data_IF_674750152485
#
_entry.id   IF_674750152485
#
_cell.length_a   1.000
_cell.length_b   1.000
_cell.length_c   1.000
_cell.angle_alpha   90.00
_cell.angle_beta   90.00
_cell.angle_gamma   90.00
#
_symmetry.space_group_name_H-M   'P 1'
#
loop_
_entity.id
_entity.type
_entity.pdbx_description
1 polymer ?
#
# COMPACT_ATOMS: atom_id res chain seq x y z
N UNK A 1 -14.05 32.79 11.21
CA UNK A 1 -15.54 31.77 10.73
C UNK A 1 -14.20 30.82 10.35
N UNK A 2 -14.54 29.66 10.94
CA UNK A 2 -14.10 27.96 10.09
C UNK A 2 -15.28 27.72 9.06
N UNK A 3 -15.03 28.16 7.66
CA UNK A 3 -16.34 27.03 6.60
C UNK A 3 -15.08 25.69 6.72
N UNK A 4 -16.07 25.16 7.77
CA UNK A 4 -16.07 23.64 7.67
C UNK A 4 -16.67 23.41 6.32
N UNK A 5 -16.62 23.27 5.12
CA UNK A 5 -16.81 22.79 3.71
C UNK A 5 -17.29 21.57 3.79
N UNK A 6 -19.04 21.11 4.24
CA UNK A 6 -19.59 19.70 4.25
C UNK A 6 -18.52 18.73 3.85
N UNK A 7 -18.67 17.23 4.07
CA UNK A 7 -18.15 16.62 3.35
C UNK A 7 -18.78 15.78 2.44
N UNK A 8 -17.83 15.74 1.16
CA UNK A 8 -18.47 15.16 0.03
C UNK A 8 -19.41 13.75 0.16
N UNK A 9 -20.09 13.36 -0.87
CA UNK A 9 -20.61 11.77 -0.90
C UNK A 9 -19.91 10.89 -0.97
N UNK A 10 -18.40 11.63 -1.70
CA UNK A 10 -17.56 10.22 -1.92
C UNK A 10 -16.73 9.98 -0.28
N UNK A 11 -16.81 10.88 0.64
CA UNK A 11 -16.26 11.10 2.10
C UNK A 11 -16.87 10.37 2.65
N UNK A 12 -18.19 10.70 2.79
CA UNK A 12 -19.41 10.14 3.65
C UNK A 12 -19.17 8.59 3.45
N UNK A 13 -19.40 8.20 2.04
CA UNK A 13 -19.37 6.75 1.64
C UNK A 13 -18.39 5.68 1.82
N UNK A 14 -17.19 6.59 1.75
CA UNK A 14 -15.41 5.94 2.18
C UNK A 14 -15.95 5.83 3.82
N UNK A 15 -15.91 6.74 4.67
CA UNK A 15 -15.96 6.21 6.31
C UNK A 15 -17.62 5.56 6.17
N UNK A 16 -18.39 5.71 5.69
CA UNK A 16 -19.65 4.57 6.17
C UNK A 16 -18.88 3.32 5.55
N UNK A 17 -18.37 2.93 4.53
CA UNK A 17 -17.73 1.88 4.01
C UNK A 17 -17.09 1.00 5.39
N UNK A 18 -16.03 2.12 5.61
CA UNK A 18 -14.59 1.30 6.62
C UNK A 18 -15.52 1.18 8.07
N UNK A 19 -16.74 1.21 8.25
CA UNK A 19 -17.35 1.04 9.82
C UNK A 19 -17.82 -0.09 9.58
N UNK A 20 -18.10 -0.94 8.70
CA UNK A 20 -18.41 -2.80 8.85
C UNK A 20 -16.91 -3.25 8.10
N UNK A 21 -15.91 -3.52 8.87
CA UNK A 21 -14.80 -4.90 8.28
C UNK A 21 -15.22 -5.66 7.37
N UNK A 22 -16.79 -6.57 7.77
CA UNK A 22 -16.77 -7.82 6.83
C UNK A 22 -17.63 -7.59 5.22
N UNK A 23 -18.22 -5.64 5.46
CA UNK A 23 -18.57 -5.38 4.35
C UNK A 23 -17.76 -4.53 3.67
N UNK A 24 -16.68 -4.12 4.08
CA UNK A 24 -15.42 -3.55 3.86
C UNK A 24 -14.83 -4.73 2.68
N UNK A 25 -14.34 -5.57 3.50
CA UNK A 25 -13.42 -6.87 2.57
C UNK A 25 -14.58 -7.01 1.52
N UNK A 26 -15.59 -7.48 1.77
CA UNK A 26 -16.67 -8.13 0.72
C UNK A 26 -16.33 -7.61 -0.47
N UNK A 27 -16.50 -6.10 -0.15
CA UNK A 27 -16.76 -4.72 -1.52
C UNK A 27 -15.37 -4.45 -2.01
N UNK A 28 -14.28 -5.06 -1.59
CA UNK A 28 -12.93 -4.71 -2.20
C UNK A 28 -12.80 -5.01 -3.48
N UNK A 29 -13.49 -6.14 -4.23
CA UNK A 29 -13.13 -6.81 -5.20
C UNK A 29 -14.43 -6.20 -5.95
N UNK A 30 -15.39 -5.56 -6.25
CA UNK A 30 -16.09 -4.70 -6.94
C UNK A 30 -15.82 -3.14 -6.53
N UNK A 31 -14.80 -2.70 -5.59
CA UNK A 31 -14.70 -1.41 -5.53
C UNK A 31 -14.08 -0.59 -7.04
N UNK A 32 -14.46 0.54 -7.33
CA UNK A 32 -14.02 1.49 -8.10
C UNK A 32 -12.46 1.51 -7.83
N UNK A 33 -11.26 1.78 -8.91
CA UNK A 33 -9.77 2.03 -8.74
C UNK A 33 -9.78 3.21 -8.29
N UNK A 34 -10.84 4.05 -8.42
CA UNK A 34 -10.59 5.69 -8.31
C UNK A 34 -10.48 5.57 -6.54
N UNK A 35 -11.36 4.62 -5.92
CA UNK A 35 -11.77 5.08 -4.58
C UNK A 35 -10.56 4.12 -3.54
N UNK A 36 -9.80 3.24 -4.38
CA UNK A 36 -9.34 2.16 -3.91
C UNK A 36 -8.07 3.00 -2.99
N UNK A 37 -7.02 3.65 -3.77
CA UNK A 37 -6.18 4.88 -2.84
C UNK A 37 -6.53 5.02 -2.02
N UNK A 38 -7.76 5.84 -1.69
CA UNK A 38 -8.37 7.21 -0.46
C UNK A 38 -8.51 6.85 0.31
N UNK A 39 -9.03 4.96 0.08
CA UNK A 39 -9.97 3.99 0.94
C UNK A 39 -9.06 3.50 1.99
N UNK A 40 -7.58 3.29 1.14
CA UNK A 40 -6.49 2.53 1.65
C UNK A 40 -5.57 3.76 2.52
N UNK A 41 -5.63 4.93 2.41
CA UNK A 41 -5.36 5.93 3.09
C UNK A 41 -6.42 6.49 4.42
N UNK A 42 -7.50 6.33 4.38
CA UNK A 42 -8.53 6.36 5.30
C UNK A 42 -8.49 5.24 6.25
N UNK A 43 -8.23 3.85 6.03
CA UNK A 43 -8.03 3.10 6.35
C UNK A 43 -6.97 2.51 7.39
N UNK A 44 -5.73 3.02 6.59
CA UNK A 44 -4.57 3.49 7.41
C UNK A 44 -4.63 4.59 8.70
N UNK A 45 -4.96 5.45 8.25
CA UNK A 45 -5.06 6.89 9.48
C UNK A 45 -5.68 6.22 10.42
N UNK A 46 -6.76 5.40 10.33
CA UNK A 46 -7.94 5.07 11.24
C UNK A 46 -7.27 3.49 11.82
N UNK A 47 -5.89 3.06 11.67
CA UNK A 47 -5.18 1.80 12.07
C UNK A 47 -6.20 0.22 11.58
N UNK A 48 -6.56 0.27 10.67
CA UNK A 48 -7.85 -0.64 10.70
C UNK A 48 -6.98 -1.71 10.02
N UNK A 49 -5.90 -2.32 10.21
CA UNK A 49 -5.35 -3.59 10.16
C UNK A 49 -5.78 -4.60 9.28
N UNK A 50 -7.09 -5.04 9.40
CA UNK A 50 -7.96 -6.27 8.97
C UNK A 50 -7.96 -5.92 7.37
N UNK A 51 -8.62 -4.79 7.60
CA UNK A 51 -8.61 -3.92 6.41
C UNK A 51 -7.36 -3.60 5.45
N UNK A 52 -6.67 -2.99 5.44
CA UNK A 52 -5.65 -2.80 4.83
C UNK A 52 -4.51 -4.06 4.71
N UNK A 53 -4.80 -5.57 5.28
CA UNK A 53 -4.42 -6.99 4.82
C UNK A 53 -5.13 -7.30 3.79
N UNK A 54 -6.47 -7.12 3.88
CA UNK A 54 -7.43 -7.66 2.47
C UNK A 54 -7.16 -6.66 1.64
N UNK A 55 -6.93 -5.53 1.84
CA UNK A 55 -6.74 -3.98 0.98
C UNK A 55 -5.00 -4.46 -0.50
N UNK A 56 -4.27 -4.70 0.49
CA UNK A 56 -3.05 -5.47 -0.48
C UNK A 56 -3.56 -6.33 -1.46
N UNK A 57 -4.18 -7.57 -0.64
CA UNK A 57 -4.51 -8.55 -1.45
C UNK A 57 -5.48 -8.27 -3.18
N UNK A 58 -6.16 -6.85 -2.29
CA UNK A 58 -7.14 -6.78 -3.98
C UNK A 58 -6.41 -5.41 -4.31
N UNK A 59 -4.87 -4.80 -4.30
CA UNK A 59 -4.23 -3.63 -4.97
C UNK A 59 -4.20 -3.24 -6.16
N UNK A 60 -4.89 -2.96 -6.89
CA UNK A 60 -5.01 -2.83 -8.03
C UNK A 60 -3.87 -1.99 -9.37
N UNK A 61 -2.70 -1.53 -8.25
CA UNK A 61 -2.09 -1.17 -9.00
C UNK A 61 -0.65 -1.63 -8.84
N UNK A 62 0.21 -1.49 -9.80
CA UNK A 62 1.66 -2.55 -9.51
C UNK A 62 2.76 -1.71 -8.65
N UNK A 63 2.39 -0.69 -7.85
CA UNK A 63 3.07 -0.16 -6.53
C UNK A 63 2.08 0.21 -5.95
N UNK A 64 2.50 -0.26 -4.18
CA UNK A 64 2.48 0.05 -2.79
C UNK A 64 3.15 1.17 -2.49
N UNK A 65 2.74 2.32 -2.39
CA UNK A 65 3.71 2.96 -1.86
C UNK A 65 3.68 3.55 -0.15
N UNK A 66 3.42 2.27 0.62
CA UNK A 66 3.37 2.94 1.98
C UNK A 66 4.26 3.44 2.99
N UNK A 67 5.34 3.02 2.43
CA UNK A 67 6.43 4.22 3.26
C UNK A 67 6.20 5.60 3.58
N UNK A 68 5.82 6.65 2.32
CA UNK A 68 4.90 7.80 2.05
C UNK A 68 3.87 8.13 2.96
N UNK A 69 3.21 7.19 3.27
CA UNK A 69 2.50 7.15 4.47
C UNK A 69 2.57 7.20 5.98
N UNK A 70 3.85 6.63 6.37
CA UNK A 70 4.62 5.96 7.55
C UNK A 70 5.46 6.91 7.66
N UNK A 71 5.11 8.21 8.16
CA UNK A 71 6.59 9.47 8.09
C UNK A 71 7.13 8.52 9.47
N UNK A 72 6.71 7.86 10.42
CA UNK A 72 7.54 6.96 11.31
C UNK A 72 6.95 5.80 11.37
N UNK A 73 8.11 5.15 11.58
CA UNK A 73 8.16 3.75 11.35
C UNK A 73 6.76 3.14 12.51
N UNK A 74 5.78 2.33 12.01
CA UNK A 74 4.46 1.79 12.51
C UNK A 74 4.20 0.39 12.75
N UNK A 75 4.78 -0.39 13.39
CA UNK A 75 4.89 -1.81 13.35
C UNK A 75 3.51 -2.81 12.91
N UNK A 76 2.40 -2.14 13.69
CA UNK A 76 1.04 -2.91 13.09
C UNK A 76 0.79 -2.96 11.93
N UNK A 77 0.84 -1.63 11.20
CA UNK A 77 0.88 -1.33 9.60
C UNK A 77 1.72 -2.17 8.81
N UNK A 78 3.02 -2.59 9.71
CA UNK A 78 3.89 -3.07 8.78
C UNK A 78 3.48 -4.64 8.41
N UNK A 79 2.83 -5.35 10.15
CA UNK A 79 2.43 -6.80 10.05
C UNK A 79 1.36 -6.43 9.06
N UNK A 80 0.30 -6.18 9.13
CA UNK A 80 -1.28 -5.94 7.90
C UNK A 80 -0.52 -6.06 7.29
N UNK A 81 0.56 -4.98 6.53
CA UNK A 81 0.48 -4.61 5.10
C UNK A 81 1.72 -6.45 4.72
N UNK A 82 2.51 -6.70 5.66
CA UNK A 82 3.33 -8.34 5.37
C UNK A 82 2.32 -9.05 4.72
N UNK A 83 1.50 -9.25 5.76
CA UNK A 83 0.46 -10.17 5.77
C UNK A 83 -0.58 -10.37 5.30
N UNK A 84 -0.79 -9.25 4.05
CA UNK A 84 -1.64 -9.06 3.04
C UNK A 84 -0.73 -9.64 1.99
N UNK A 85 0.77 -9.32 2.06
CA UNK A 85 1.35 -9.78 0.79
C UNK A 85 1.74 -11.22 0.84
N UNK A 86 1.75 -11.86 2.45
CA UNK A 86 1.74 -13.68 2.91
C UNK A 86 0.30 -14.04 2.23
N UNK A 87 -0.95 -13.67 2.25
CA UNK A 87 -2.22 -14.02 1.56
C UNK A 87 -2.05 -14.12 0.19
N UNK A 88 -1.29 -12.80 -0.51
CA UNK A 88 -0.93 -12.78 -2.02
C UNK A 88 -0.20 -14.36 -2.59
N UNK A 89 0.71 -13.91 -1.70
CA UNK A 89 2.16 -15.03 -2.43
C UNK A 89 1.77 -16.90 -2.40
N UNK A 90 0.15 -16.75 -0.95
CA UNK A 90 -0.40 -18.23 -0.60
C UNK A 90 -1.19 -18.65 -1.39
N UNK A 91 -1.58 -17.59 -2.64
CA UNK A 91 -2.56 -17.30 -3.55
C UNK A 91 -2.04 -18.10 -4.82
N UNK A 92 -3.11 -19.67 -5.01
CA UNK A 92 -2.59 -20.33 -6.05
C UNK A 92 -3.02 -19.34 -7.44
N UNK A 93 -4.09 -18.35 -7.39
CA UNK A 93 -4.66 -18.29 -8.56
C UNK A 93 -4.76 -16.59 -7.93
N UNK A 94 -4.22 -15.59 -8.81
CA UNK A 94 -4.32 -14.19 -8.74
C UNK A 94 -5.54 -13.67 -9.15
N UNK A 95 -5.95 -12.81 -7.77
CA UNK A 95 -7.54 -12.08 -8.14
C UNK A 95 -7.15 -11.31 -9.04
N UNK A 96 -8.15 -11.66 -10.25
CA UNK A 96 -8.07 -10.78 -11.31
C UNK A 96 -8.12 -9.18 -11.44
N UNK A 97 -8.24 -8.25 -10.31
CA UNK A 97 -7.96 -6.93 -10.31
C UNK A 97 -6.66 -7.02 -9.43
N UNK A 98 -5.78 -7.83 -9.05
CA UNK A 98 -4.47 -7.35 -8.00
C UNK A 98 -3.47 -7.26 -9.08
N UNK A 99 -3.12 -6.36 -9.16
CA UNK A 99 -1.59 -6.07 -10.00
C UNK A 99 -0.41 -5.50 -8.75
N UNK A 100 -0.35 -5.89 -7.98
CA UNK A 100 0.83 -5.53 -6.96
C UNK A 100 1.57 -6.53 -7.50
N UNK A 101 3.27 -5.35 -7.34
CA UNK A 101 4.50 -6.09 -7.73
C UNK A 101 5.38 -5.62 -7.08
N UNK A 102 5.27 -4.00 -6.84
CA UNK A 102 6.55 -3.38 -5.78
C UNK A 102 5.82 -3.06 -4.42
N UNK A 103 5.71 -3.62 -3.23
CA UNK A 103 5.64 -2.52 -1.90
C UNK A 103 6.91 -1.88 -1.58
N UNK A 104 6.59 -0.56 -1.79
CA UNK A 104 7.77 0.47 -1.04
C UNK A 104 7.03 1.07 -0.25
N UNK A 105 8.04 0.64 0.84
CA UNK A 105 8.30 0.95 2.16
C UNK A 105 9.07 2.43 2.88
N UNK A 106 9.62 2.62 1.18
CA UNK A 106 10.38 3.74 1.78
C UNK A 106 9.76 5.45 1.76
N UNK A 107 9.94 6.14 2.75
CA UNK A 107 9.83 7.02 2.45
C UNK A 107 9.95 8.21 1.77
N UNK A 108 9.71 7.94 0.25
CA UNK A 108 9.36 8.75 -0.93
C UNK A 108 8.43 8.56 -1.89
N UNK A 109 8.03 8.91 -3.03
CA UNK A 109 6.45 8.85 -3.48
C UNK A 109 5.52 9.30 -3.23
N UNK A 110 5.39 10.76 -2.33
CA UNK A 110 3.94 11.65 -1.71
C UNK A 110 3.03 11.88 -3.08
N UNK A 111 3.44 11.97 -3.89
CA UNK A 111 3.29 12.27 -5.10
C UNK A 111 1.62 10.99 -5.87
N UNK A 112 2.22 10.47 -5.36
CA UNK A 112 0.87 8.65 -5.81
C UNK A 112 -0.34 9.22 -4.55
N UNK A 113 -0.03 9.80 -3.30
CA UNK A 113 -1.15 9.78 -2.51
C UNK A 113 -1.75 11.33 -2.99
N UNK A 114 -0.86 12.35 -3.01
CA UNK A 114 -1.49 13.35 -3.33
C UNK A 114 -2.28 13.88 -4.41
N UNK A 115 -1.87 12.96 -5.62
CA UNK A 115 -2.72 12.65 -7.12
C UNK A 115 -4.35 12.36 -6.48
N UNK A 116 -4.45 10.75 -5.74
CA UNK A 116 -5.43 10.19 -5.64
C UNK A 116 -5.91 10.82 -4.50
N UNK A 117 -6.03 12.06 -3.39
CA UNK A 117 -6.44 12.75 -2.54
C UNK A 117 -6.38 13.98 -2.87
N UNK A 118 -6.80 14.41 -3.95
CA UNK A 118 -7.55 15.70 -4.26
C UNK A 118 -6.88 16.82 -3.97
N UNK A 119 -5.92 16.96 -3.55
CA UNK A 119 -5.02 18.01 -3.02
C UNK A 119 -4.72 19.01 -4.01
N UNK A 120 -4.85 18.58 -5.61
CA UNK A 120 -4.41 19.46 -6.69
C UNK A 120 -6.06 19.60 -7.49
N UNK A 121 -6.73 20.61 -7.46
CA UNK A 121 -7.27 21.24 -8.83
C UNK A 121 -6.99 20.96 -9.98
N UNK A 122 -7.50 20.05 -10.67
CA UNK A 122 -7.19 19.44 -12.17
C UNK A 122 -8.10 18.23 -12.20
N UNK A 123 -9.15 18.68 -13.21
CA UNK A 123 -9.61 17.44 -13.61
C UNK A 123 -8.73 16.28 -13.89
N UNK A 124 -9.80 14.77 -13.71
CA UNK A 124 -9.21 13.49 -13.76
C UNK A 124 -8.97 13.42 -15.43
N UNK A 125 -7.76 13.29 -16.12
CA UNK A 125 -7.73 12.94 -17.45
C UNK A 125 -7.47 11.41 -17.09
N UNK A 126 -8.48 10.79 -18.73
CA UNK A 126 -8.48 9.37 -18.61
C UNK A 126 -7.11 8.58 -18.38
N UNK A 127 -6.30 9.16 -19.15
CA UNK A 127 -4.69 8.88 -19.51
C UNK A 127 -4.04 8.19 -18.19
N UNK A 128 -4.11 8.99 -17.24
CA UNK A 128 -3.43 8.62 -16.16
C UNK A 128 -3.94 6.81 -15.69
N UNK A 129 -4.20 6.09 -16.73
CA UNK A 129 -3.53 4.10 -16.43
C UNK A 129 -1.81 4.22 -16.47
N UNK A 130 -1.09 5.55 -16.68
CA UNK A 130 0.26 5.38 -16.21
C UNK A 130 0.98 6.38 -15.72
N UNK A 131 0.91 6.63 -14.20
CA UNK A 131 2.03 7.50 -13.69
C UNK A 131 3.11 7.97 -14.28
N UNK A 132 3.50 8.79 -15.82
CA UNK A 132 4.31 8.48 -16.45
C UNK A 132 5.26 9.62 -15.28
N UNK A 133 6.75 8.52 -16.00
CA UNK A 133 8.16 8.67 -15.50
C UNK A 133 8.40 8.10 -14.16
N UNK A 134 8.07 7.06 -13.07
CA UNK A 134 8.13 6.42 -12.56
C UNK A 134 9.25 4.94 -13.17
N UNK A 135 10.49 5.09 -13.44
CA UNK A 135 11.16 4.04 -14.25
C UNK A 135 10.86 2.55 -13.05
N UNK A 136 9.75 2.38 -13.44
CA UNK A 136 9.61 0.77 -13.25
C UNK A 136 9.79 -0.24 -14.73
N UNK A 137 11.40 -0.52 -14.26
CA UNK A 137 11.77 -1.47 -15.05
C UNK A 137 11.02 -2.69 -15.16
N UNK A 138 10.35 -3.02 -16.44
CA UNK A 138 9.59 -4.56 -16.32
C UNK A 138 9.99 -5.46 -15.78
N UNK A 139 10.10 -6.05 -14.30
CA UNK A 139 10.84 -7.38 -14.45
C UNK A 139 10.07 -8.24 -15.20
N UNK A 140 11.03 -8.76 -15.81
CA UNK A 140 11.08 -9.86 -16.34
C UNK A 140 9.87 -11.08 -16.39
N UNK A 141 9.09 -11.44 -16.52
CA UNK A 141 8.21 -12.54 -16.70
C UNK A 141 8.94 -13.94 -16.65
N UNK A 142 9.25 -14.34 -15.04
CA UNK A 142 9.77 -15.28 -15.06
C UNK A 142 9.95 -15.32 -12.92
N UNK A 143 8.76 -16.11 -12.55
CA UNK A 143 8.44 -16.23 -11.25
C UNK A 143 8.20 -15.23 -11.01
N UNK A 144 6.83 -15.36 -9.77
CA UNK A 144 5.76 -14.61 -9.27
C UNK A 144 6.41 -14.33 -7.94
N UNK A 145 7.49 -13.45 -8.38
CA UNK A 145 8.29 -12.69 -7.02
C UNK A 145 7.75 -11.42 -6.78
N UNK A 146 7.52 -10.56 -5.41
CA UNK A 146 6.77 -9.24 -5.57
C UNK A 146 8.21 -8.75 -4.49
N UNK A 147 8.27 -7.40 -5.23
CA UNK A 147 9.29 -6.76 -5.01
C UNK A 147 9.53 -5.98 -3.49
N UNK A 148 10.28 -5.87 -2.95
CA UNK A 148 9.95 -5.02 -1.69
C UNK A 148 10.96 -4.23 -1.39
N UNK A 149 10.65 -2.75 -1.17
CA UNK A 149 12.19 -1.85 -1.43
C UNK A 149 11.48 -1.21 0.31
N UNK A 150 13.04 -0.91 0.54
CA UNK A 150 13.09 -0.50 2.08
C UNK A 150 14.03 0.44 2.27
N UNK A 151 14.36 1.21 2.86
CA UNK A 151 15.35 2.07 3.35
C UNK A 151 15.15 1.19 5.12
N UNK A 152 16.62 0.90 5.23
CA UNK A 152 17.04 0.34 6.56
C UNK A 152 17.73 1.21 6.77
N UNK A 153 17.87 1.63 8.37
CA UNK A 153 18.58 1.97 9.47
C UNK A 153 19.62 1.00 9.80
N UNK A 154 20.91 1.11 9.86
CA UNK A 154 21.26 -0.38 10.05
C UNK A 154 22.09 -0.44 11.38
N UNK A 155 22.01 1.34 12.03
CA UNK A 155 22.27 1.06 13.63
C UNK A 155 22.25 0.26 14.28
N UNK A 156 22.86 -0.88 15.20
CA UNK A 156 22.61 -1.75 15.78
C UNK A 156 22.12 -1.23 17.21
N UNK A 157 22.09 -0.36 17.27
CA UNK A 157 22.19 -0.15 19.15
C UNK A 157 20.62 0.64 18.86
N UNK A 158 19.92 1.02 17.89
CA UNK A 158 18.71 1.33 17.87
C UNK A 158 17.64 0.70 16.56
N UNK A 159 17.95 -0.81 17.12
CA UNK A 159 16.87 -1.84 16.04
C UNK A 159 15.99 -1.54 16.54
N UNK A 160 14.88 -0.98 15.78
CA UNK A 160 13.54 -0.88 15.91
C UNK A 160 12.72 -2.39 16.02
N UNK A 161 11.86 -2.85 16.59
CA UNK A 161 10.96 -3.86 16.45
C UNK A 161 10.20 -3.92 15.14
N UNK A 162 10.32 -2.87 14.45
CA UNK A 162 9.92 -2.69 12.86
C UNK A 162 11.35 -3.46 11.92
N UNK A 163 12.07 -3.05 12.47
CA UNK A 163 13.31 -3.63 11.27
C UNK A 163 13.65 -4.72 11.75
N UNK A 164 13.34 -5.29 13.20
CA UNK A 164 13.66 -6.70 13.58
C UNK A 164 12.36 -7.62 12.56
N UNK A 165 11.07 -7.25 13.33
CA UNK A 165 10.41 -8.00 12.31
C UNK A 165 10.29 -8.06 10.59
N UNK A 166 10.77 -6.93 9.81
CA UNK A 166 10.56 -7.10 8.80
C UNK A 166 12.06 -7.63 8.20
N UNK A 167 12.40 -7.88 8.83
CA UNK A 167 14.32 -8.82 8.73
C UNK A 167 13.76 -10.55 8.45
N UNK A 168 13.04 -10.72 10.34
CA UNK A 168 12.91 -11.74 10.21
C UNK A 168 12.00 -12.62 8.84
N UNK A 169 10.49 -11.74 9.16
CA UNK A 169 9.39 -11.98 7.84
C UNK A 169 10.42 -11.69 6.06
N UNK A 170 11.52 -11.22 6.29
CA UNK A 170 12.00 -11.36 4.65
C UNK A 170 12.94 -12.67 4.77
N UNK A 171 13.50 -12.73 5.93
CA UNK A 171 14.43 -14.20 5.93
C UNK A 171 13.63 -15.37 4.90
N UNK A 172 12.58 -15.69 6.12
CA UNK A 172 11.70 -16.73 5.59
C UNK A 172 11.26 -16.77 4.37
N UNK A 173 11.46 -15.43 3.45
CA UNK A 173 10.82 -15.53 2.27
C UNK A 173 11.67 -15.18 1.00
N UNK A 174 12.67 -15.28 1.21
CA UNK A 174 14.05 -15.48 0.25
C UNK A 174 13.93 -15.92 -1.14
N UNK A 175 13.12 -16.79 -1.41
CA UNK A 175 12.99 -17.31 -2.55
C UNK A 175 11.40 -16.73 -3.49
N UNK A 176 10.95 -15.95 -2.63
CA UNK A 176 9.30 -15.42 -3.49
C UNK A 176 9.65 -14.46 -3.31
N UNK A 177 10.31 -13.32 -2.81
CA UNK A 177 10.48 -12.04 -2.38
C UNK A 177 11.84 -11.55 -2.80
N UNK A 178 11.78 -10.44 -3.27
CA UNK A 178 13.26 -9.50 -3.77
C UNK A 178 13.19 -8.81 -2.73
N UNK A 179 13.88 -8.30 -2.09
CA UNK A 179 14.41 -6.94 -0.80
C UNK A 179 15.42 -6.26 -1.85
N UNK A 180 15.17 -4.92 -1.95
CA UNK A 180 16.32 -3.99 -2.37
C UNK A 180 16.14 -3.08 -1.71
N UNK A 181 17.23 -2.75 -0.94
CA UNK A 181 17.88 -1.42 0.05
C UNK A 181 18.45 -0.71 -0.67
N UNK A 182 18.00 0.50 -0.70
CA UNK A 182 18.54 1.56 -1.29
C UNK A 182 19.30 2.54 -0.24
N UNK A 183 18.89 2.83 0.83
CA UNK A 183 19.60 3.61 1.88
C UNK A 183 20.33 2.43 3.15
N UNK A 184 21.25 2.33 3.69
CA UNK A 184 21.96 1.65 4.81
C UNK A 184 22.42 3.17 5.67
N UNK A 185 21.47 3.29 6.69
CA UNK A 185 22.31 4.55 7.59
C UNK A 185 22.72 3.66 8.73
#
# INVERSE_FOLDING_TARGET
MNFNTPPTLLELGRRSLLQDEALTVSALQELPLELFPALFKDAFSSEQSIILRHMVVAWPFPCLPVGALMRTPHLETLKAVLGGLDLLLAQKVQPGRCKLQVLDLRDVNHNFWNVWTGMEDGVFSPDISHPQSLIYHPIQKGKQAVTVWINLSVNPRHSSKYNEYFYQWAKERKDVVQVNCQKIE
#
